data_IF_696544280157
#
_entry.id   IF_696544280157
#
_cell.length_a   1.000
_cell.length_b   1.000
_cell.length_c   1.000
_cell.angle_alpha   90.00
_cell.angle_beta   90.00
_cell.angle_gamma   90.00
#
_symmetry.space_group_name_H-M   'P 1'
#
loop_
_entity.id
_entity.type
_entity.pdbx_description
1 polymer ?
#
# COMPACT_ATOMS: atom_id res chain seq x y z
N UNK A 1 1.07 -36.63 3.33
CA UNK A 1 0.56 -35.86 1.80
C UNK A 1 0.89 -34.45 2.19
N UNK A 2 -0.17 -33.74 3.47
CA UNK A 2 -0.02 -32.67 3.80
C UNK A 2 1.56 -32.00 4.35
N UNK A 3 1.83 -32.88 5.27
CA UNK A 3 3.17 -32.41 5.90
C UNK A 3 4.34 -32.38 4.57
N UNK A 4 4.54 -32.94 2.99
CA UNK A 4 5.59 -32.97 2.55
C UNK A 4 5.13 -31.72 1.62
N UNK A 5 3.95 -31.59 1.35
CA UNK A 5 3.47 -30.17 1.05
C UNK A 5 3.69 -28.75 1.12
N UNK A 6 3.58 -29.07 2.59
CA UNK A 6 4.36 -28.14 3.30
C UNK A 6 5.47 -27.54 3.31
N UNK A 7 6.19 -28.64 3.29
CA UNK A 7 7.53 -28.77 3.13
C UNK A 7 8.48 -28.26 2.10
N UNK A 8 7.77 -28.60 0.90
CA UNK A 8 8.02 -28.13 -0.49
C UNK A 8 7.96 -26.98 -0.20
N UNK A 9 6.80 -26.53 -0.14
CA UNK A 9 6.10 -25.26 -0.19
C UNK A 9 6.99 -24.26 0.26
N UNK A 10 7.75 -24.38 1.59
CA UNK A 10 8.38 -23.66 2.54
C UNK A 10 9.95 -23.49 1.89
N UNK A 11 10.42 -24.63 1.66
CA UNK A 11 11.90 -24.84 0.61
C UNK A 11 11.32 -24.14 -0.76
N UNK A 12 10.72 -24.05 -1.48
CA UNK A 12 10.50 -22.68 -2.94
C UNK A 12 10.26 -21.38 -2.12
N UNK A 13 9.43 -21.15 -1.14
CA UNK A 13 9.52 -19.94 -1.03
C UNK A 13 10.99 -19.60 0.27
N UNK A 14 11.55 -20.37 0.45
CA UNK A 14 13.15 -20.01 1.22
C UNK A 14 14.45 -19.70 -0.08
N UNK A 15 13.84 -20.41 -0.91
CA UNK A 15 14.80 -20.63 -2.37
C UNK A 15 14.28 -18.76 -2.89
N UNK A 16 13.29 -19.51 -3.20
CA UNK A 16 12.42 -18.05 -3.70
C UNK A 16 13.48 -16.75 -3.27
N UNK A 17 13.32 -16.56 -1.82
CA UNK A 17 13.75 -15.49 -1.50
C UNK A 17 15.48 -15.18 -1.36
N UNK A 18 16.24 -16.02 -1.21
CA UNK A 18 17.68 -16.03 -1.83
C UNK A 18 17.51 -15.21 -3.47
N UNK A 19 16.97 -16.56 -4.35
CA UNK A 19 16.88 -15.36 -5.70
C UNK A 19 16.19 -14.34 -5.75
N UNK A 20 15.55 -13.99 -5.02
CA UNK A 20 15.11 -12.28 -4.84
C UNK A 20 16.45 -11.24 -4.19
N UNK A 21 16.96 -12.04 -3.13
CA UNK A 21 17.99 -11.40 -2.73
C UNK A 21 19.00 -10.88 -3.59
N UNK A 22 19.52 -11.89 -4.28
CA UNK A 22 20.86 -11.76 -5.59
C UNK A 22 20.32 -11.38 -6.53
N UNK A 23 19.15 -11.54 -7.41
CA UNK A 23 18.71 -10.47 -8.14
C UNK A 23 18.82 -9.22 -8.02
N UNK A 24 17.91 -8.15 -6.90
CA UNK A 24 18.22 -6.78 -6.14
C UNK A 24 19.91 -6.89 -6.16
N UNK A 25 20.63 -7.53 -5.95
CA UNK A 25 21.67 -6.90 -5.37
C UNK A 25 23.14 -7.00 -6.57
N UNK A 26 22.56 -7.78 -7.81
CA UNK A 26 22.57 -8.03 -9.19
C UNK A 26 22.15 -6.74 -10.08
N UNK A 27 21.49 -6.60 -9.82
CA UNK A 27 20.61 -5.09 -10.14
C UNK A 27 21.30 -3.58 -9.82
N UNK A 28 21.20 -4.32 -8.74
CA UNK A 28 22.11 -2.59 -7.71
C UNK A 28 23.63 -2.58 -8.86
N UNK A 29 23.96 -3.82 -8.44
CA UNK A 29 25.45 -3.77 -9.22
C UNK A 29 25.40 -3.26 -10.74
N UNK A 30 24.54 -3.81 -11.04
CA UNK A 30 24.54 -3.38 -12.95
C UNK A 30 24.06 -1.94 -12.84
N UNK A 31 23.40 -1.17 -12.32
CA UNK A 31 22.90 0.49 -12.00
C UNK A 31 24.78 1.09 -11.77
N UNK A 32 25.45 0.67 -10.93
CA UNK A 32 26.89 1.25 -10.63
C UNK A 32 27.52 1.40 -11.72
N UNK A 33 27.60 -0.05 -12.27
CA UNK A 33 28.63 -0.42 -13.63
C UNK A 33 28.24 0.61 -14.50
N UNK A 34 26.80 1.34 -14.57
CA UNK A 34 26.06 2.06 -15.48
C UNK A 34 26.16 1.32 -16.73
N UNK A 35 26.13 -0.07 -16.64
CA UNK A 35 24.49 -1.13 -17.33
C UNK A 35 23.46 -0.97 -17.80
N UNK A 36 22.48 -0.68 -16.60
CA UNK A 36 21.41 -0.18 -16.61
C UNK A 36 21.17 1.66 -16.46
N UNK A 37 20.11 1.68 -16.26
CA UNK A 37 19.80 3.00 -16.45
C UNK A 37 19.12 3.02 -15.38
N UNK A 38 18.61 4.15 -14.94
CA UNK A 38 17.47 4.45 -13.50
C UNK A 38 16.67 3.70 -13.60
N UNK A 39 16.03 4.07 -14.65
CA UNK A 39 14.46 3.70 -15.34
C UNK A 39 14.38 1.94 -15.05
N UNK A 40 15.25 1.41 -15.41
CA UNK A 40 15.46 0.22 -15.89
C UNK A 40 15.64 -0.61 -14.10
N UNK A 41 16.64 -0.23 -13.44
CA UNK A 41 16.99 -0.27 -11.69
C UNK A 41 15.24 -0.02 -11.65
N UNK A 42 14.98 1.23 -11.35
CA UNK A 42 13.44 1.30 -10.92
C UNK A 42 12.42 0.06 -10.95
N UNK A 43 12.05 -0.04 -12.55
CA UNK A 43 11.33 -0.77 -12.91
C UNK A 43 11.62 -2.37 -12.65
N UNK A 44 12.30 -2.89 -12.24
CA UNK A 44 13.01 -3.84 -11.27
C UNK A 44 12.64 -4.17 -9.99
N UNK A 45 12.88 -2.73 -9.10
CA UNK A 45 12.44 -2.75 -8.11
C UNK A 45 10.61 -2.33 -8.04
N UNK A 46 10.05 -1.89 -8.56
CA UNK A 46 8.74 -1.50 -8.59
C UNK A 46 7.48 -2.42 -8.14
N UNK A 47 6.99 -2.18 -7.19
CA UNK A 47 5.96 -3.35 -7.09
C UNK A 47 4.68 -3.32 -7.68
N UNK A 48 3.83 -4.01 -8.47
CA UNK A 48 2.72 -4.08 -8.80
C UNK A 48 2.15 -2.63 -8.20
N UNK A 49 1.37 -2.82 -6.85
CA UNK A 49 0.33 -1.52 -6.25
C UNK A 49 1.22 -0.46 -6.97
N UNK A 50 2.90 0.09 -7.21
CA UNK A 50 3.21 0.94 -7.55
C UNK A 50 2.87 1.66 -8.82
N UNK A 51 3.13 0.29 -9.57
CA UNK A 51 2.63 0.52 -11.29
C UNK A 51 0.93 0.58 -10.91
N UNK A 52 0.20 0.45 -10.44
CA UNK A 52 -0.91 0.42 -10.67
C UNK A 52 -1.52 1.68 -10.26
N UNK A 53 -0.51 2.57 -9.22
CA UNK A 53 -0.70 3.80 -8.53
C UNK A 53 -0.39 4.48 -9.79
N UNK A 54 0.82 4.40 -10.59
CA UNK A 54 0.63 5.09 -11.66
C UNK A 54 0.08 5.71 -12.56
N UNK A 55 -0.28 4.07 -13.36
CA UNK A 55 -1.31 4.14 -14.52
C UNK A 55 -2.83 5.08 -14.09
N UNK A 56 -2.78 4.25 -12.44
CA UNK A 56 -4.70 4.76 -12.75
C UNK A 56 -4.62 5.96 -11.82
N UNK A 57 -3.22 6.72 -11.11
CA UNK A 57 -3.39 8.14 -10.74
C UNK A 57 -2.60 9.21 -10.92
N UNK A 58 -1.23 8.45 -11.16
CA UNK A 58 -0.46 9.28 -11.80
C UNK A 58 -0.21 9.98 -12.69
N UNK A 59 -0.58 9.16 -13.78
CA UNK A 59 -0.66 8.96 -15.28
C UNK A 59 -2.17 9.56 -15.45
N UNK A 60 -3.29 9.14 -15.46
CA UNK A 60 -4.18 9.15 -15.67
C UNK A 60 -4.75 10.19 -15.85
N UNK A 61 -5.30 10.76 -17.41
CA UNK A 61 -6.13 11.82 -17.41
C UNK A 61 -7.03 11.53 -16.54
N UNK A 62 -7.82 13.13 -16.06
CA UNK A 62 -8.99 13.26 -15.63
C UNK A 62 -9.02 12.84 -14.28
N UNK A 63 -8.04 12.50 -13.58
CA UNK A 63 -7.86 11.68 -12.51
C UNK A 63 -8.88 12.32 -11.38
N UNK A 64 -8.67 13.64 -11.19
CA UNK A 64 -9.18 14.52 -10.28
C UNK A 64 -10.97 14.22 -10.38
N UNK A 65 -11.99 13.77 -11.48
CA UNK A 65 -13.02 13.32 -11.26
C UNK A 65 -13.64 11.95 -11.21
N UNK A 66 -12.28 11.11 -11.62
CA UNK A 66 -12.46 9.45 -11.02
C UNK A 66 -12.01 8.97 -9.86
N UNK A 67 -10.87 9.66 -9.54
CA UNK A 67 -10.09 9.08 -8.25
C UNK A 67 -10.90 9.83 -6.59
N UNK A 68 -10.98 8.65 -6.25
CA UNK A 68 -11.60 9.10 -4.50
C UNK A 68 -10.06 8.35 -3.45
N UNK A 69 -9.45 9.39 -2.96
CA UNK A 69 -7.61 8.85 -2.22
C UNK A 69 -8.13 8.61 -0.51
N UNK A 70 -8.31 7.23 -0.16
CA UNK A 70 -8.19 7.81 1.00
C UNK A 70 -6.84 6.99 1.93
N UNK A 71 -6.49 8.43 2.41
CA UNK A 71 -4.94 7.90 3.23
C UNK A 71 -5.35 7.64 4.61
N UNK A 72 -4.83 6.70 4.82
CA UNK A 72 -4.63 6.22 6.06
C UNK A 72 -3.65 6.50 6.75
N UNK A 73 -3.17 6.88 7.91
CA UNK A 73 -2.21 7.03 9.33
C UNK A 73 -2.30 6.17 10.26
N UNK A 74 -1.50 5.44 10.48
CA UNK A 74 -1.46 4.42 11.47
C UNK A 74 -0.52 5.18 12.67
N UNK A 75 -1.52 5.53 13.70
CA UNK A 75 -0.66 6.20 15.27
C UNK A 75 0.02 5.18 15.99
N UNK A 76 1.00 5.11 16.43
CA UNK A 76 1.72 4.71 17.54
C UNK A 76 1.72 2.94 17.15
N UNK A 77 2.63 2.98 16.25
CA UNK A 77 2.72 1.20 15.67
C UNK A 77 4.08 0.72 16.87
N UNK A 78 3.66 -0.45 17.64
CA UNK A 78 4.64 -0.97 18.39
C UNK A 78 5.05 -1.93 17.91
N UNK A 79 6.65 -2.30 17.89
CA UNK A 79 7.73 -3.00 17.52
C UNK A 79 7.60 -4.58 18.05
N UNK A 80 6.65 -4.31 19.50
CA UNK A 80 6.90 -5.36 20.95
C UNK A 80 5.91 -6.46 19.81
N UNK A 81 5.16 -6.68 19.45
CA UNK A 81 4.54 -7.78 18.77
C UNK A 81 4.93 -7.43 16.92
N UNK A 82 5.94 -7.55 16.21
CA UNK A 82 6.37 -7.31 15.18
C UNK A 82 5.71 -8.47 14.65
N UNK A 83 5.27 -9.35 14.69
CA UNK A 83 4.61 -10.45 13.80
C UNK A 83 3.43 -10.63 13.66
N UNK A 84 2.63 -9.30 14.48
CA UNK A 84 1.31 -8.49 14.06
C UNK A 84 1.59 -6.89 13.18
N UNK A 85 2.84 -6.61 13.66
CA UNK A 85 3.36 -4.86 13.07
C UNK A 85 3.48 -5.53 11.41
N UNK A 86 4.14 -6.70 11.21
CA UNK A 86 4.73 -7.17 10.02
C UNK A 86 3.35 -6.88 8.59
N UNK A 87 1.75 -6.91 9.49
CA UNK A 87 0.60 -7.42 8.49
C UNK A 87 0.62 -5.19 8.10
N UNK A 88 0.93 -4.53 8.48
CA UNK A 88 0.59 -3.11 8.57
C UNK A 88 1.47 -2.31 7.89
N UNK A 89 2.90 -2.88 8.22
CA UNK A 89 3.95 -1.83 7.61
C UNK A 89 5.20 -3.07 6.84
N UNK A 90 5.51 -2.58 5.80
CA UNK A 90 7.03 -3.30 5.30
C UNK A 90 8.26 -3.81 6.82
N UNK A 91 8.38 -4.69 6.90
CA UNK A 91 9.25 -5.13 7.45
C UNK A 91 10.45 -6.02 7.17
N UNK A 92 11.63 -6.19 7.39
CA UNK A 92 12.91 -7.24 6.78
C UNK A 92 13.36 -7.84 8.22
N UNK A 93 12.68 -9.24 8.47
CA UNK A 93 12.53 -9.66 9.50
C UNK A 93 11.93 -9.33 11.07
N UNK A 94 12.59 -8.89 12.28
CA UNK A 94 12.00 -7.86 13.09
C UNK A 94 12.29 -6.46 12.61
N UNK A 95 12.91 -6.07 12.03
CA UNK A 95 13.45 -4.50 11.65
C UNK A 95 12.29 -3.90 10.30
N UNK A 96 11.53 -2.54 10.52
CA UNK A 96 11.20 -1.89 9.34
C UNK A 96 12.28 -1.28 8.56
N UNK A 97 11.79 -1.58 6.81
CA UNK A 97 12.17 -1.97 6.02
C UNK A 97 12.08 -0.11 5.60
N UNK A 98 13.08 0.50 5.97
CA UNK A 98 13.05 2.05 6.08
C UNK A 98 13.19 2.51 4.21
N UNK A 99 13.60 1.83 3.88
CA UNK A 99 13.56 2.41 2.26
C UNK A 99 11.93 1.87 2.00
N UNK A 100 11.34 0.82 1.75
CA UNK A 100 9.68 0.82 1.62
C UNK A 100 9.04 1.57 2.17
N UNK A 101 9.32 2.18 3.61
CA UNK A 101 8.63 3.81 4.23
C UNK A 101 9.10 4.89 3.68
N UNK A 102 10.27 4.90 3.52
CA UNK A 102 10.38 6.58 2.53
C UNK A 102 9.50 6.47 1.22
N UNK A 103 9.56 5.43 0.43
CA UNK A 103 8.84 5.49 -0.86
C UNK A 103 7.28 5.16 -0.70
N UNK A 104 7.20 4.87 0.33
CA UNK A 104 5.06 4.81 0.45
C UNK A 104 5.15 5.85 1.37
N UNK A 105 5.83 6.63 2.29
CA UNK A 105 5.88 8.08 2.51
C UNK A 105 5.27 9.33 1.70
N UNK A 106 6.68 8.78 0.58
CA UNK A 106 6.84 10.01 -0.81
C UNK A 106 5.10 9.90 -1.55
N UNK A 107 4.90 8.43 -1.91
CA UNK A 107 3.78 8.40 -2.83
C UNK A 107 2.72 8.59 -2.15
N UNK A 108 2.53 7.91 -0.79
CA UNK A 108 0.96 8.58 0.66
C UNK A 108 0.85 10.26 0.52
N UNK A 109 2.41 10.74 0.48
CA UNK A 109 2.05 12.11 1.29
C UNK A 109 2.70 13.53 0.33
N UNK A 110 3.15 12.91 -0.74
CA UNK A 110 3.45 13.67 -1.87
C UNK A 110 3.17 13.45 -3.62
N UNK A 111 3.21 12.51 -3.90
CA UNK A 111 2.99 12.20 -5.17
C UNK A 111 1.33 12.22 -5.49
N UNK A 112 0.53 11.80 -4.50
CA UNK A 112 -0.57 11.35 -4.47
C UNK A 112 -1.25 12.76 -4.38
N UNK A 113 -1.52 13.51 -3.16
CA UNK A 113 -1.83 14.98 -3.49
C UNK A 113 -1.29 15.94 -4.77
N UNK A 114 -0.48 15.59 -4.87
CA UNK A 114 -0.07 16.37 -5.72
C UNK A 114 -0.93 16.40 -7.46
N UNK A 115 -1.55 15.25 -7.19
CA UNK A 115 -2.15 15.01 -8.41
C UNK A 115 -3.55 14.85 -8.35
N UNK A 116 -3.88 15.09 -7.44
CA UNK A 116 -5.67 15.15 -6.72
C UNK A 116 -6.13 16.20 -6.23
N UNK A 117 -7.33 16.25 -6.69
CA UNK A 117 -7.81 17.82 -5.20
C UNK A 117 -7.87 17.22 -4.09
N UNK A 118 -7.93 18.42 -3.34
CA UNK A 118 -7.99 18.13 -1.77
C UNK A 118 -9.27 17.41 -1.40
N UNK A 119 -10.61 18.10 -2.10
CA UNK A 119 -11.76 17.59 -1.82
C UNK A 119 -11.77 15.69 -2.21
N UNK A 120 -11.08 15.64 -2.82
CA UNK A 120 -10.99 13.97 -3.43
C UNK A 120 -9.80 12.78 -2.37
N UNK A 121 -9.43 13.64 -1.42
CA UNK A 121 -8.75 13.25 -0.10
C UNK A 121 -9.36 13.14 0.51
N UNK A 122 -9.55 11.90 1.36
CA UNK A 122 -9.98 11.82 2.96
C UNK A 122 -8.37 10.96 3.41
N UNK A 123 -8.17 12.35 4.52
CA UNK A 123 -7.11 11.56 5.58
C UNK A 123 -8.38 11.13 7.20
N UNK A 124 -7.71 9.97 7.54
CA UNK A 124 -7.77 10.03 8.80
C UNK A 124 -6.88 8.69 9.59
N UNK A 125 -6.43 9.01 10.61
CA UNK A 125 -5.76 8.78 11.90
C UNK A 125 -6.62 7.57 12.73
N UNK A 126 -5.84 6.51 12.62
CA UNK A 126 -6.37 5.30 13.21
C UNK A 126 -5.32 4.90 14.53
N UNK A 127 -5.02 4.57 15.81
CA UNK A 127 -4.45 4.41 16.21
C UNK A 127 -4.30 3.14 16.73
N UNK A 128 -3.11 2.61 17.02
CA UNK A 128 -2.41 1.52 17.17
C UNK A 128 -3.00 1.20 18.57
N UNK A 129 -3.35 -0.44 19.08
CA UNK A 129 -3.90 -0.89 20.18
C UNK A 129 -3.31 -2.36 20.32
N UNK A 130 -2.43 -2.17 20.99
CA UNK A 130 -1.20 -3.43 21.43
C UNK A 130 -1.94 -4.54 22.31
N UNK A 131 -1.90 -5.80 22.32
CA UNK A 131 -1.10 -6.45 21.03
C UNK A 131 -1.43 -6.93 19.81
N UNK A 132 -3.07 -6.40 19.53
CA UNK A 132 -3.74 -6.76 18.72
C UNK A 132 -3.51 -6.24 17.25
N UNK A 133 -3.27 -4.90 17.13
CA UNK A 133 -2.81 -3.86 15.79
C UNK A 133 -3.94 -3.29 16.30
N UNK A 134 -4.88 -3.51 14.92
CA UNK A 134 -5.73 -1.91 15.21
C UNK A 134 -7.10 -2.89 15.81
N UNK A 135 -7.54 -2.31 16.50
CA UNK A 135 -9.24 -2.59 17.39
C UNK A 135 -9.92 -3.29 16.86
N UNK A 136 -10.05 -4.32 16.96
CA UNK A 136 -11.41 -5.05 16.08
C UNK A 136 -13.15 -4.02 16.26
N UNK A 137 -13.35 -3.27 17.42
CA UNK A 137 -14.36 -2.60 17.09
C UNK A 137 -14.45 -1.15 16.29
N UNK A 138 -12.69 -0.50 15.60
CA UNK A 138 -13.03 -0.17 15.05
C UNK A 138 -12.63 -0.69 13.79
N UNK A 139 -12.33 -2.21 13.56
CA UNK A 139 -12.48 -3.03 12.57
C UNK A 139 -13.57 -3.82 12.65
N UNK A 140 -14.70 -3.94 13.18
CA UNK A 140 -15.36 -5.13 13.13
C UNK A 140 -16.57 -4.80 12.34
N UNK A 141 -16.40 -3.98 10.65
CA UNK A 141 -17.03 -3.90 9.64
C UNK A 141 -16.06 -5.18 9.24
N UNK A 142 -15.12 -5.78 9.59
CA UNK A 142 -13.98 -7.01 8.63
C UNK A 142 -15.29 -8.58 8.45
N UNK A 143 -15.57 -9.42 9.38
CA UNK A 143 -16.37 -10.03 9.15
C UNK A 143 -17.32 -10.10 8.57
N UNK A 144 -17.93 -8.96 7.82
CA UNK A 144 -18.92 -8.91 6.86
C UNK A 144 -18.09 -8.14 5.23
N UNK A 145 -16.74 -8.43 5.46
CA UNK A 145 -16.11 -8.38 4.18
C UNK A 145 -16.26 -9.45 2.61
N UNK A 146 -17.19 -10.38 3.37
CA UNK A 146 -17.35 -11.08 1.95
C UNK A 146 -18.75 -10.84 1.68
N UNK A 147 -18.55 -9.57 1.87
CA UNK A 147 -20.04 -8.39 1.09
C UNK A 147 -20.32 -7.32 1.99
N UNK A 148 -19.44 -5.94 1.63
CA UNK A 148 -19.27 -4.62 1.95
C UNK A 148 -18.38 -3.68 2.98
N UNK A 149 -17.40 -3.54 2.56
CA UNK A 149 -16.53 -2.72 3.05
C UNK A 149 -17.06 -1.88 4.43
N UNK A 150 -16.27 -1.74 5.53
CA UNK A 150 -16.07 -0.95 6.32
C UNK A 150 -17.16 0.29 6.67
N UNK A 151 -17.39 1.05 8.02
CA UNK A 151 -17.48 1.73 8.86
C UNK A 151 -18.51 2.66 7.37
N UNK A 152 -19.56 2.29 7.62
CA UNK A 152 -20.24 2.52 6.19
C UNK A 152 -20.90 4.21 5.90
N UNK A 153 -21.36 4.80 7.74
CA UNK A 153 -21.56 6.39 7.21
C UNK A 153 -21.56 7.56 6.91
N UNK A 154 -19.88 7.26 7.29
CA UNK A 154 -18.81 8.33 6.85
C UNK A 154 -18.12 8.39 5.60
N UNK A 155 -18.14 7.01 5.22
CA UNK A 155 -16.87 6.97 3.86
C UNK A 155 -18.08 6.94 2.92
N UNK A 156 -19.52 6.33 2.99
CA UNK A 156 -20.74 6.32 2.47
C UNK A 156 -21.18 8.35 1.94
N UNK A 157 -21.35 8.58 2.87
CA UNK A 157 -20.82 10.52 2.90
C UNK A 157 -20.45 11.28 2.13
N UNK A 158 -19.29 10.58 2.82
CA UNK A 158 -18.03 11.21 1.38
C UNK A 158 -17.48 10.96 0.12
N UNK A 159 -18.50 9.62 -0.48
CA UNK A 159 -18.38 8.81 -1.28
C UNK A 159 -20.00 9.67 -2.22
N UNK A 160 -20.72 9.29 -1.49
CA UNK A 160 -21.87 9.97 -1.79
C UNK A 160 -21.50 11.66 -2.17
N UNK A 161 -21.19 12.46 -1.58
CA UNK A 161 -20.82 13.59 -1.55
C UNK A 161 -19.67 13.87 -3.07
N UNK A 162 -18.52 13.48 -2.85
CA UNK A 162 -17.86 12.63 -3.80
C UNK A 162 -18.77 12.74 -5.49
N UNK A 163 -19.49 11.55 -5.41
CA UNK A 163 -20.21 10.89 -6.78
C UNK A 163 -21.40 12.72 -7.10
N UNK A 164 -22.06 12.86 -5.97
CA UNK A 164 -22.71 13.99 -6.23
C UNK A 164 -22.50 15.87 -7.15
N UNK A 165 -21.22 15.85 -6.18
CA UNK A 165 -20.46 16.80 -6.83
C UNK A 165 -19.87 16.51 -8.68
N UNK A 166 -19.46 15.38 -8.89
CA UNK A 166 -19.24 14.74 -10.17
C UNK A 166 -20.44 14.97 -11.60
N UNK A 167 -21.65 14.52 -10.69
CA UNK A 167 -22.92 14.99 -11.60
C UNK A 167 -23.14 16.19 -11.85
N UNK A 168 -22.98 17.13 -10.73
CA UNK A 168 -23.21 18.61 -11.03
C UNK A 168 -22.14 19.40 -11.80
N UNK A 169 -21.52 18.66 -12.03
CA UNK A 169 -20.43 19.51 -12.88
C UNK A 169 -20.13 18.71 -14.36
N UNK A 170 -21.64 17.47 -14.75
CA UNK A 170 -21.51 17.42 -16.21
C UNK A 170 -22.55 18.13 -16.67
N UNK A 171 -22.98 18.84 -15.74
CA UNK A 171 -24.52 19.53 -16.07
C UNK A 171 -24.33 21.12 -16.48
N UNK A 172 -23.52 21.57 -16.65
CA UNK A 172 -22.29 22.66 -17.44
C UNK A 172 -21.30 22.58 -18.35
#
# INVERSE_FOLDING_TARGET
>A
MQKMMEAHQNEWWTTMGKMQLIFRQATDRLFQEQKIDADQRHNYFMSVTERENIHGILTAENNSRHTLAFLRHLEGITLSNWRVARNFIDMNGSEVDREAQDLMDNLRDVKIPSKLRASSIIRYKQPWVDPAGIHLDTHRGERALRRRVWGHAELERQLNRFLRMRDLKMLQ
#
